data_IF_393936936804
#
_entry.id   IF_393936936804
#
_cell.length_a   1.000
_cell.length_b   1.000
_cell.length_c   1.000
_cell.angle_alpha   90.00
_cell.angle_beta   90.00
_cell.angle_gamma   90.00
#
_symmetry.space_group_name_H-M   'P 1'
#
loop_
_entity.id
_entity.type
_entity.pdbx_description
1 polymer ?
#
# COMPACT_ATOMS: atom_id res chain seq x y z
N UNK A 1 27.10 17.57 9.06
CA UNK A 1 25.92 18.74 8.32
C UNK A 1 24.09 18.24 8.89
N UNK A 2 24.67 16.94 7.74
CA UNK A 2 22.92 16.40 8.65
C UNK A 2 22.79 16.33 9.68
N UNK A 3 23.63 15.76 10.60
CA UNK A 3 23.58 15.75 12.28
C UNK A 3 22.96 17.19 13.11
N UNK A 4 23.33 18.11 12.81
CA UNK A 4 23.08 19.06 13.10
C UNK A 4 21.53 19.76 12.63
N UNK A 5 21.30 19.44 11.68
CA UNK A 5 19.96 19.56 10.81
C UNK A 5 18.71 18.70 12.18
N UNK A 6 19.47 17.38 12.32
CA UNK A 6 18.48 16.45 13.16
C UNK A 6 18.65 16.31 14.85
N UNK A 7 19.29 17.55 15.04
CA UNK A 7 19.40 17.43 16.31
C UNK A 7 18.01 18.41 17.19
N UNK A 8 17.12 17.91 17.93
CA UNK A 8 15.94 18.37 18.43
C UNK A 8 16.72 18.89 19.95
N UNK A 9 17.88 18.39 20.88
CA UNK A 9 18.15 18.64 21.87
C UNK A 9 18.47 20.41 21.50
N UNK A 10 18.74 21.11 20.90
CA UNK A 10 19.89 22.05 20.51
C UNK A 10 18.28 22.58 20.00
N UNK A 11 18.12 23.87 21.61
CA UNK A 11 16.53 24.60 21.99
C UNK A 11 16.28 25.45 20.80
N UNK A 12 17.11 25.90 19.95
CA UNK A 12 16.54 26.88 18.97
C UNK A 12 16.23 26.33 17.51
N UNK A 13 17.17 25.78 16.97
CA UNK A 13 16.91 24.32 16.22
C UNK A 13 15.56 23.49 16.19
N UNK A 14 15.65 22.97 17.62
CA UNK A 14 14.20 22.49 17.89
C UNK A 14 13.18 23.21 17.74
N UNK A 15 12.77 24.09 17.68
CA UNK A 15 12.09 25.32 18.00
C UNK A 15 11.54 25.42 16.47
N UNK A 16 12.58 26.08 15.88
CA UNK A 16 12.53 26.36 14.24
C UNK A 16 12.11 25.11 13.58
N UNK A 17 12.39 24.17 13.79
CA UNK A 17 11.83 22.36 13.31
C UNK A 17 10.26 22.62 13.49
N UNK A 18 9.64 22.57 15.28
CA UNK A 18 8.25 22.61 15.51
C UNK A 18 7.48 23.76 14.41
N UNK A 19 8.12 25.01 14.18
CA UNK A 19 7.75 26.34 13.80
C UNK A 19 6.98 25.82 12.36
N UNK A 20 8.33 25.62 11.91
CA UNK A 20 8.12 24.35 9.86
C UNK A 20 6.70 23.57 10.11
N UNK A 21 7.39 22.62 10.95
CA UNK A 21 5.93 21.72 10.91
C UNK A 21 5.12 22.20 10.89
N UNK A 22 4.34 22.99 12.10
CA UNK A 22 3.05 23.83 11.72
C UNK A 22 2.65 24.95 11.44
N UNK A 23 3.84 25.62 10.49
CA UNK A 23 3.77 26.55 9.54
C UNK A 23 3.03 25.56 8.22
N UNK A 24 3.66 24.63 7.98
CA UNK A 24 3.44 23.70 6.55
C UNK A 24 1.95 23.17 7.12
N UNK A 25 1.19 22.52 8.47
CA UNK A 25 -0.16 22.01 8.64
C UNK A 25 -1.20 23.30 8.70
N UNK A 26 -0.77 24.29 9.32
CA UNK A 26 -1.43 25.67 8.77
C UNK A 26 -1.79 26.06 7.69
N UNK A 27 -0.71 26.07 6.82
CA UNK A 27 -0.94 26.08 5.18
C UNK A 27 -2.42 25.66 4.53
N UNK A 28 -2.48 24.35 5.01
CA UNK A 28 -3.48 23.20 4.26
C UNK A 28 -4.43 22.86 5.41
N UNK A 29 -4.37 23.44 6.47
CA UNK A 29 -5.05 23.00 7.29
C UNK A 29 -6.97 22.51 7.43
N UNK A 30 -7.60 23.43 5.97
CA UNK A 30 -8.80 23.45 5.61
C UNK A 30 -8.76 22.90 4.22
N UNK A 31 -7.91 22.06 3.68
CA UNK A 31 -7.54 21.61 2.71
C UNK A 31 -7.42 19.89 2.51
N UNK A 32 -8.83 19.20 2.82
CA UNK A 32 -8.85 17.85 2.94
C UNK A 32 -7.82 17.05 2.09
N UNK A 33 -7.54 17.43 0.58
CA UNK A 33 -7.32 16.75 -0.04
C UNK A 33 -5.48 17.07 0.05
N UNK A 34 -5.15 17.22 0.71
CA UNK A 34 -3.65 17.42 0.83
C UNK A 34 -3.06 16.36 2.22
N UNK A 35 -2.38 15.47 1.89
CA UNK A 35 -1.25 14.40 2.65
C UNK A 35 0.27 15.13 2.59
N UNK A 36 0.41 15.33 4.29
CA UNK A 36 1.85 15.67 4.27
C UNK A 36 2.44 14.17 4.97
N UNK A 37 3.40 14.15 3.74
CA UNK A 37 4.66 13.23 4.04
C UNK A 37 5.77 13.36 4.78
N UNK A 38 6.10 12.67 5.47
CA UNK A 38 7.27 12.13 6.84
C UNK A 38 8.88 12.83 5.99
N UNK A 39 8.84 12.53 5.30
CA UNK A 39 10.11 12.30 4.09
C UNK A 39 10.15 12.09 2.92
N UNK A 40 10.79 12.64 1.97
CA UNK A 40 11.14 12.92 0.82
C UNK A 40 12.60 12.28 -0.23
N UNK A 41 13.32 12.60 0.71
CA UNK A 41 14.81 12.30 -0.13
C UNK A 41 16.10 11.93 0.55
N UNK A 42 15.98 11.72 2.39
CA UNK A 42 17.03 11.24 3.37
C UNK A 42 16.39 10.15 4.39
N UNK A 43 17.45 8.91 4.33
CA UNK A 43 17.20 8.42 5.79
C UNK A 43 17.53 8.79 7.14
N UNK A 44 16.37 10.07 7.29
CA UNK A 44 16.90 10.73 8.46
C UNK A 44 17.16 9.51 10.00
N UNK A 45 16.78 10.25 11.04
CA UNK A 45 16.73 9.10 11.87
C UNK A 45 15.58 9.05 12.61
N UNK A 46 15.41 7.61 13.26
CA UNK A 46 14.35 7.73 14.06
C UNK A 46 13.66 8.73 15.04
N UNK A 47 14.61 9.37 15.93
CA UNK A 47 14.05 9.93 16.83
C UNK A 47 13.69 11.65 16.37
N UNK A 48 13.94 11.86 14.86
CA UNK A 48 13.56 12.93 14.37
C UNK A 48 12.20 13.11 13.66
N UNK A 49 11.65 11.32 13.16
CA UNK A 49 10.62 11.11 12.95
C UNK A 49 10.03 11.05 13.72
N UNK A 50 9.82 10.83 14.93
CA UNK A 50 9.00 10.65 16.38
C UNK A 50 8.65 12.41 16.69
N UNK A 51 9.74 13.03 16.95
CA UNK A 51 10.27 14.47 16.90
C UNK A 51 8.61 14.78 16.22
N UNK A 52 8.86 14.76 14.65
CA UNK A 52 8.02 15.31 13.65
C UNK A 52 6.62 15.02 13.98
N UNK A 53 6.03 13.27 14.13
CA UNK A 53 4.80 12.95 14.77
C UNK A 53 4.66 13.62 15.93
N UNK A 54 5.46 13.38 16.60
CA UNK A 54 4.71 14.43 18.35
C UNK A 54 4.16 15.93 18.24
N UNK A 55 4.84 16.70 17.41
CA UNK A 55 4.86 17.86 16.60
C UNK A 55 2.66 18.11 15.89
N UNK A 56 2.95 16.84 15.33
CA UNK A 56 1.91 17.31 14.39
C UNK A 56 0.54 16.92 15.60
N UNK A 57 0.57 15.70 16.24
CA UNK A 57 -0.34 15.62 17.63
C UNK A 57 -0.39 16.60 18.30
N UNK A 58 0.42 17.41 18.91
CA UNK A 58 0.51 18.31 19.60
C UNK A 58 -0.50 19.50 18.99
N UNK A 59 -0.33 19.88 17.22
CA UNK A 59 -0.92 20.74 17.01
C UNK A 59 -2.47 20.35 16.27
N UNK A 60 -2.78 19.03 16.36
CA UNK A 60 -3.97 18.28 15.73
C UNK A 60 -4.70 18.32 17.74
N UNK A 61 -3.89 18.53 18.39
CA UNK A 61 -4.85 18.61 19.80
C UNK A 61 -5.49 20.45 20.28
N UNK A 62 -4.27 20.85 20.26
CA UNK A 62 -4.00 22.31 20.53
C UNK A 62 -5.01 22.61 19.26
N UNK A 63 -5.28 22.53 18.23
CA UNK A 63 -6.05 23.47 17.07
C UNK A 63 -7.26 22.45 16.72
N UNK A 64 -7.56 21.36 17.40
CA UNK A 64 -8.89 20.37 16.90
C UNK A 64 -8.76 20.34 15.28
N UNK A 65 -7.93 20.44 14.38
CA UNK A 65 -7.83 19.92 12.93
C UNK A 65 -7.03 18.34 12.88
N UNK A 66 -7.53 17.83 12.11
CA UNK A 66 -6.55 16.85 11.37
C UNK A 66 -6.07 16.74 10.10
N UNK A 67 -4.74 16.94 9.91
CA UNK A 67 -3.79 16.22 9.23
C UNK A 67 -3.69 14.68 8.63
N UNK A 68 -3.81 14.89 7.13
CA UNK A 68 -3.42 13.52 6.94
C UNK A 68 -1.87 13.10 6.43
N UNK A 69 -1.61 12.15 7.40
CA UNK A 69 -0.25 11.90 7.60
C UNK A 69 0.12 10.32 6.73
N UNK A 70 1.07 10.70 5.92
CA UNK A 70 1.69 9.40 5.28
C UNK A 70 3.03 9.41 5.61
N UNK A 71 3.66 8.10 6.34
CA UNK A 71 5.00 7.52 7.28
C UNK A 71 5.54 6.78 6.00
N UNK A 72 6.72 8.12 5.30
CA UNK A 72 7.69 7.66 4.23
C UNK A 72 8.83 7.72 4.92
N UNK A 73 9.78 6.62 5.03
CA UNK A 73 10.68 6.51 5.86
C UNK A 73 11.42 5.23 5.72
N UNK A 74 12.76 4.71 5.52
CA UNK A 74 13.33 3.37 6.09
C UNK A 74 12.81 2.18 6.71
N UNK A 75 12.88 1.35 6.30
CA UNK A 75 12.14 0.09 6.93
C UNK A 75 12.22 0.08 8.30
N UNK A 76 13.74 0.50 9.13
CA UNK A 76 13.86 0.11 10.65
C UNK A 76 13.03 1.05 11.27
N UNK A 77 13.02 2.64 10.39
CA UNK A 77 12.17 3.65 11.26
C UNK A 77 10.30 3.50 11.18
N UNK A 78 10.24 2.91 10.20
CA UNK A 78 8.57 2.60 9.53
C UNK A 78 8.46 1.75 10.77
N UNK A 79 8.83 0.42 10.84
CA UNK A 79 8.99 -0.67 12.03
C UNK A 79 9.05 0.00 13.30
N UNK A 80 9.74 0.74 13.59
CA UNK A 80 9.39 1.48 15.21
C UNK A 80 8.98 2.09 15.50
N UNK A 81 8.26 3.09 14.88
CA UNK A 81 7.24 3.99 14.55
C UNK A 81 5.66 3.32 14.59
N UNK A 82 5.37 2.31 13.67
CA UNK A 82 4.26 1.57 13.76
C UNK A 82 3.78 0.67 14.60
N UNK A 83 5.01 0.24 15.71
CA UNK A 83 5.12 -0.93 17.02
C UNK A 83 4.99 0.21 18.03
N UNK A 84 5.35 1.76 18.09
CA UNK A 84 4.83 2.30 18.89
C UNK A 84 3.80 3.33 18.59
N UNK A 85 2.52 2.84 19.00
CA UNK A 85 0.84 2.93 19.39
C UNK A 85 0.27 4.53 19.63
N UNK A 86 1.36 5.33 20.13
CA UNK A 86 0.46 6.48 20.30
C UNK A 86 1.14 7.62 19.49
N UNK A 87 2.84 6.84 18.55
CA UNK A 87 2.52 7.62 16.95
C UNK A 87 2.01 6.89 16.07
N UNK A 88 1.90 5.87 15.60
CA UNK A 88 1.12 5.17 14.97
C UNK A 88 -0.17 5.38 14.52
N UNK A 89 -0.32 5.71 15.70
CA UNK A 89 -1.85 6.46 15.63
C UNK A 89 -2.10 8.18 14.60
N UNK A 90 -1.02 8.63 14.62
CA UNK A 90 -0.85 9.65 14.11
C UNK A 90 -1.36 10.05 12.81
N UNK A 91 -0.68 8.60 11.97
CA UNK A 91 -0.05 8.12 10.82
C UNK A 91 -1.48 7.58 9.99
N UNK A 92 -1.74 7.76 8.89
CA UNK A 92 -3.12 7.53 8.33
C UNK A 92 -2.63 6.47 7.17
N UNK A 93 -1.56 6.89 6.39
CA UNK A 93 -0.74 6.39 4.93
C UNK A 93 0.56 5.45 5.63
N UNK A 94 0.62 4.24 5.23
CA UNK A 94 2.05 3.91 4.86
C UNK A 94 2.60 3.79 3.85
N UNK A 95 3.56 4.46 3.33
CA UNK A 95 4.11 4.69 2.23
C UNK A 95 5.35 3.79 2.18
N UNK A 96 5.33 2.83 1.22
CA UNK A 96 7.16 1.50 1.24
C UNK A 96 7.18 2.81 0.12
N UNK A 97 8.43 3.32 -0.04
CA UNK A 97 9.01 3.91 -1.20
C UNK A 97 10.60 3.63 -0.60
N UNK A 98 11.13 3.72 0.28
CA UNK A 98 12.67 3.62 0.60
C UNK A 98 12.96 2.38 1.18
N UNK A 99 12.32 1.10 0.75
CA UNK A 99 12.71 -0.38 0.87
C UNK A 99 11.87 -1.01 0.35
N UNK A 100 12.65 -2.18 -0.43
CA UNK A 100 11.72 -3.27 -1.22
C UNK A 100 12.17 -4.56 -0.99
N UNK A 101 11.55 -5.85 -1.08
CA UNK A 101 12.22 -7.34 -1.10
C UNK A 101 12.83 -7.29 -2.33
N UNK A 102 13.71 -8.71 -2.28
CA UNK A 102 13.87 -8.77 -3.49
C UNK A 102 13.62 -10.07 -3.91
N UNK A 103 14.15 -9.98 -5.25
CA UNK A 103 13.86 -11.61 -5.61
C UNK A 103 14.35 -12.97 -5.46
N UNK A 104 15.48 -12.42 -4.69
CA UNK A 104 16.50 -13.43 -4.01
C UNK A 104 16.17 -14.12 -2.67
N UNK A 105 15.07 -13.44 -2.18
CA UNK A 105 14.20 -13.72 -0.74
C UNK A 105 14.73 -12.10 0.22
N UNK A 106 16.00 -11.68 -0.27
CA UNK A 106 16.35 -10.74 0.98
C UNK A 106 15.62 -9.30 0.82
N UNK A 107 15.93 -8.72 1.38
CA UNK A 107 15.78 -7.18 1.54
C UNK A 107 16.01 -5.77 1.11
N UNK A 108 15.93 -4.70 0.40
CA UNK A 108 16.58 -3.92 -0.22
C UNK A 108 16.36 -2.57 0.89
N UNK A 109 16.93 -2.73 1.99
CA UNK A 109 16.53 -1.40 3.30
C UNK A 109 17.05 -0.82 3.58
N UNK A 110 17.86 0.21 3.76
CA UNK A 110 18.66 0.98 3.70
C UNK A 110 18.65 1.26 5.43
N UNK A 111 19.27 2.02 6.08
CA UNK A 111 19.09 2.29 7.80
C UNK A 111 19.03 3.56 7.49
N UNK A 112 18.06 4.05 8.81
CA UNK A 112 17.68 4.89 9.21
C UNK A 112 18.71 5.95 9.86
N UNK A 113 19.05 7.04 9.72
CA UNK A 113 19.67 7.75 10.36
C UNK A 113 21.36 8.06 9.58
N UNK A 114 21.70 7.11 8.62
CA UNK A 114 22.82 7.32 7.80
C UNK A 114 22.54 8.69 7.08
N UNK A 115 21.88 9.21 6.99
CA UNK A 115 21.90 10.79 6.00
C UNK A 115 22.08 10.83 5.08
N UNK A 116 21.62 9.68 4.24
CA UNK A 116 21.81 9.19 2.92
C UNK A 116 21.31 9.46 1.85
N UNK A 117 20.56 10.23 0.44
CA UNK A 117 19.29 10.28 -0.38
C UNK A 117 19.53 8.74 -0.46
N UNK A 118 18.29 8.10 -1.04
CA UNK A 118 18.77 7.08 -1.93
C UNK A 118 19.06 6.64 -2.99
N UNK A 119 19.89 7.86 -3.79
CA UNK A 119 20.96 7.49 -4.69
C UNK A 119 22.63 7.60 -4.24
N UNK A 120 22.32 7.42 -3.24
CA UNK A 120 23.67 7.45 -2.43
C UNK A 120 23.74 5.70 -1.79
N UNK A 121 22.40 5.38 -1.25
CA UNK A 121 22.79 3.69 -0.82
C UNK A 121 22.76 3.19 -2.10
N UNK A 122 22.06 3.36 -3.20
CA UNK A 122 21.92 2.42 -4.49
C UNK A 122 23.89 2.63 -4.57
N UNK A 123 24.44 3.02 -4.72
CA UNK A 123 25.90 3.08 -4.95
C UNK A 123 26.54 2.59 -4.05
N UNK A 124 26.14 1.86 -2.84
CA UNK A 124 26.66 1.31 -1.70
C UNK A 124 26.03 -0.23 -1.55
N UNK A 125 24.76 -0.45 -1.97
CA UNK A 125 24.30 -1.29 -1.82
C UNK A 125 23.76 -2.23 -3.36
N UNK A 126 23.69 -3.26 -3.93
CA UNK A 126 22.84 -3.78 -4.41
C UNK A 126 21.47 -3.63 -4.37
N UNK A 127 20.76 -2.65 -4.86
CA UNK A 127 19.23 -2.48 -5.36
C UNK A 127 18.18 -3.89 -5.66
N UNK A 128 19.16 -5.05 -6.51
CA UNK A 128 18.12 -5.91 -6.65
C UNK A 128 17.01 -5.63 -7.73
N UNK A 129 16.48 -6.88 -7.85
CA UNK A 129 15.27 -6.51 -8.74
C UNK A 129 13.59 -6.97 -7.69
N UNK A 130 12.88 -6.20 -8.30
CA UNK A 130 11.23 -6.46 -7.24
C UNK A 130 10.45 -7.18 -8.33
N UNK A 131 9.86 -8.64 -7.56
CA UNK A 131 9.20 -9.73 -8.40
C UNK A 131 7.60 -9.08 -8.11
N UNK A 132 6.99 -9.77 -8.92
CA UNK A 132 5.11 -9.28 -8.54
C UNK A 132 5.17 -10.08 -6.95
N UNK A 133 5.56 -11.23 -6.50
CA UNK A 133 5.27 -11.31 -5.50
C UNK A 133 6.45 -10.63 -4.11
N UNK A 134 7.42 -9.88 -4.27
CA UNK A 134 8.13 -9.29 -3.84
C UNK A 134 7.23 -8.11 -3.12
N UNK A 135 6.45 -7.64 -4.15
CA UNK A 135 5.69 -6.05 -4.38
C UNK A 135 3.98 -6.47 -3.52
N UNK A 136 3.87 -7.47 -3.73
CA UNK A 136 2.75 -8.22 -2.88
C UNK A 136 3.02 -8.40 -1.88
N UNK A 137 3.98 -9.00 -1.24
CA UNK A 137 4.43 -9.39 -0.06
C UNK A 137 4.56 -8.15 1.01
N UNK A 138 5.09 -6.73 0.42
CA UNK A 138 5.40 -5.56 0.95
C UNK A 138 4.26 -5.00 1.52
N UNK A 139 3.16 -4.96 0.21
CA UNK A 139 1.94 -4.60 0.89
C UNK A 139 0.77 -5.33 1.42
N UNK A 140 1.05 -6.72 1.31
CA UNK A 140 0.16 -7.85 2.48
C UNK A 140 0.39 -7.64 3.28
N UNK A 141 1.85 -6.98 4.11
CA UNK A 141 2.39 -7.62 5.31
C UNK A 141 1.48 -6.07 6.62
N UNK A 142 1.70 -5.30 6.02
CA UNK A 142 1.51 -3.90 6.82
C UNK A 142 -0.08 -3.73 6.58
N UNK A 143 -0.80 -4.10 5.23
CA UNK A 143 -2.15 -4.48 5.05
C UNK A 143 -2.77 -5.33 6.49
N UNK A 144 -2.26 -6.57 6.22
CA UNK A 144 -2.94 -7.58 7.69
C UNK A 144 -2.31 -7.13 9.17
N UNK A 145 -1.37 -6.50 8.90
CA UNK A 145 -0.87 -5.93 10.85
C UNK A 145 -2.04 -3.97 10.84
N UNK A 146 -1.79 -3.48 9.69
CA UNK A 146 -2.88 -2.43 9.87
C UNK A 146 -3.90 -2.03 9.42
N UNK A 147 -4.89 -3.03 9.07
CA UNK A 147 -5.92 -3.10 8.58
C UNK A 147 -7.00 -1.69 7.94
N UNK A 148 -6.65 -0.52 9.03
CA UNK A 148 -7.62 0.57 9.21
C UNK A 148 -6.54 1.72 8.76
N UNK A 149 -5.79 1.42 7.93
CA UNK A 149 -4.48 2.26 7.26
C UNK A 149 -4.08 2.11 5.69
N UNK A 150 -4.13 3.14 5.22
CA UNK A 150 -4.01 3.00 3.21
C UNK A 150 -2.80 2.40 3.80
N UNK A 151 -2.43 1.52 2.59
CA UNK A 151 -0.52 1.24 2.28
C UNK A 151 -0.61 1.31 0.64
N UNK A 152 0.32 1.83 0.95
CA UNK A 152 0.83 2.90 -0.93
C UNK A 152 2.25 1.96 -1.19
N UNK A 153 2.45 1.80 -2.52
CA UNK A 153 3.57 1.34 -2.77
C UNK A 153 4.54 1.40 -4.31
N UNK A 154 4.97 2.80 -3.39
CA UNK A 154 6.05 3.77 -4.92
C UNK A 154 7.57 3.66 -4.46
N UNK A 155 8.35 2.55 -4.43
CA UNK A 155 9.45 1.98 -4.65
C UNK A 155 9.72 2.01 -6.17
N UNK A 156 10.90 1.32 -6.74
CA UNK A 156 11.50 1.42 -8.07
C UNK A 156 10.67 0.61 -8.60
N UNK A 157 10.82 1.17 -10.20
CA UNK A 157 9.43 0.42 -10.90
C UNK A 157 8.38 0.33 -10.43
N UNK A 158 7.51 0.74 -9.13
CA UNK A 158 6.30 0.72 -8.56
C UNK A 158 5.09 0.89 -9.76
N UNK A 159 4.91 1.17 -11.38
CA UNK A 159 4.18 1.28 -12.19
C UNK A 159 3.67 -0.34 -12.71
N UNK A 160 5.25 -0.91 -12.34
CA UNK A 160 4.71 -2.23 -13.02
C UNK A 160 4.30 -3.14 -12.07
N UNK A 161 4.10 -3.11 -11.30
CA UNK A 161 3.53 -3.39 -9.94
C UNK A 161 1.88 -3.56 -9.33
N UNK A 162 1.43 -2.93 -9.94
CA UNK A 162 -0.16 -2.10 -10.08
C UNK A 162 -0.97 -3.36 -9.66
N UNK A 163 -1.12 -4.60 -10.35
CA UNK A 163 -1.90 -5.78 -9.89
C UNK A 163 -1.28 -6.65 -9.05
N UNK A 164 -0.33 -6.32 -8.62
CA UNK A 164 0.53 -6.74 -7.06
C UNK A 164 -0.24 -6.15 -5.76
N UNK A 165 0.24 -4.84 -5.96
CA UNK A 165 -0.22 -4.06 -5.17
C UNK A 165 -2.03 -3.94 -4.76
N UNK A 166 -2.69 -4.18 -5.82
CA UNK A 166 -4.43 -4.15 -5.85
C UNK A 166 -4.82 -5.42 -5.17
N UNK A 167 -3.73 -6.46 -5.44
CA UNK A 167 -4.61 -7.81 -4.81
C UNK A 167 -3.70 -8.01 -3.67
N UNK A 168 -2.82 -7.16 -2.48
CA UNK A 168 -2.23 -7.24 -1.84
C UNK A 168 -2.81 -6.35 -1.14
N UNK A 169 -4.07 -5.46 -1.59
CA UNK A 169 -5.58 -4.82 -0.72
C UNK A 169 -4.67 -2.95 -0.60
N UNK A 170 -3.29 -3.00 -1.20
CA UNK A 170 -2.92 -1.96 -1.49
C UNK A 170 -4.00 -0.61 -2.26
N UNK A 171 -3.66 0.68 -1.56
CA UNK A 171 -4.69 1.91 -2.26
C UNK A 171 -3.60 2.36 -3.31
N UNK A 172 -4.11 3.05 -4.21
CA UNK A 172 -3.63 3.74 -5.50
C UNK A 172 -3.01 3.04 -6.35
N UNK A 173 -3.52 1.76 -6.59
CA UNK A 173 -2.30 1.00 -7.52
C UNK A 173 -2.74 1.58 -8.99
N UNK A 174 -1.71 1.02 -9.76
CA UNK A 174 -0.94 1.63 -11.00
C UNK A 174 -2.23 0.46 -12.32
N UNK A 175 -3.49 0.59 -12.06
CA UNK A 175 -4.35 -0.62 -12.75
C UNK A 175 -5.30 0.27 -14.36
N UNK A 176 -5.02 -0.65 -15.15
CA UNK A 176 -5.52 -0.05 -16.75
C UNK A 176 -6.83 -0.23 -16.55
N UNK A 177 -7.79 -0.22 -15.42
CA UNK A 177 -8.90 -0.47 -15.11
C UNK A 177 -9.60 0.61 -15.21
N UNK A 178 -10.54 1.27 -16.13
CA UNK A 178 -11.74 2.08 -15.62
C UNK A 178 -13.06 1.96 -15.53
N UNK A 179 -13.38 1.17 -15.49
CA UNK A 179 -14.96 0.18 -15.41
C UNK A 179 -15.29 0.71 -13.64
N UNK A 180 -16.31 1.86 -13.54
CA UNK A 180 -16.81 2.42 -12.40
C UNK A 180 -17.29 0.98 -11.53
N UNK A 181 -17.85 0.50 -12.23
CA UNK A 181 -18.60 -0.81 -11.63
C UNK A 181 -17.37 -2.04 -10.81
N UNK A 182 -16.54 -1.77 -11.28
CA UNK A 182 -15.17 -2.76 -11.43
C UNK A 182 -14.51 -2.25 -9.92
N UNK A 183 -14.43 -0.84 -10.14
CA UNK A 183 -14.09 -0.22 -8.84
C UNK A 183 -14.31 0.28 -7.36
N UNK A 184 -15.56 0.07 -7.67
CA UNK A 184 -16.86 0.33 -6.74
C UNK A 184 -16.72 -1.25 -6.32
N UNK A 185 -16.81 -2.49 -6.49
CA UNK A 185 -16.90 -3.68 -6.30
C UNK A 185 -15.42 -4.10 -5.73
N UNK A 186 -14.26 -3.49 -6.15
CA UNK A 186 -13.31 -3.57 -5.43
C UNK A 186 -12.75 -3.10 -4.13
N UNK A 187 -13.46 -1.87 -4.39
CA UNK A 187 -13.11 -1.09 -3.14
C UNK A 187 -13.77 -1.55 -1.92
N UNK A 188 -14.84 -2.74 -1.69
CA UNK A 188 -15.48 -2.90 -0.73
C UNK A 188 -14.84 -4.40 -0.42
N UNK A 189 -13.74 -5.10 -1.58
CA UNK A 189 -13.51 -6.24 -1.25
C UNK A 189 -12.33 -6.57 -0.31
N UNK A 190 -12.15 -7.44 0.59
CA UNK A 190 -10.87 -7.82 1.40
C UNK A 190 -9.77 -8.77 0.70
N UNK A 191 -8.71 -8.80 1.04
CA UNK A 191 -7.71 -9.98 0.55
C UNK A 191 -8.17 -11.23 1.49
N UNK A 192 -8.36 -12.14 0.56
CA UNK A 192 -8.03 -13.86 1.46
C UNK A 192 -7.33 -14.25 1.13
N UNK A 193 -6.85 -14.94 1.94
CA UNK A 193 -5.21 -15.83 1.64
C UNK A 193 -5.68 -17.12 1.22
N UNK A 194 -4.75 -17.60 0.15
CA UNK A 194 -5.53 -18.67 -0.42
C UNK A 194 -4.23 -19.72 -0.22
N UNK A 195 -3.00 -19.98 0.52
CA UNK A 195 -1.79 -20.65 0.93
C UNK A 195 -1.07 -20.91 -0.74
N UNK A 196 -1.13 -20.53 -1.33
CA UNK A 196 -0.42 -21.10 -3.44
C UNK A 196 0.06 -19.67 -3.34
N UNK A 197 0.44 -19.85 -4.67
CA UNK A 197 1.48 -19.03 -5.48
C UNK A 197 0.43 -18.79 -6.79
N UNK A 198 -0.37 -19.97 -7.26
CA UNK A 198 -1.28 -20.18 -8.84
C UNK A 198 -2.28 -19.51 -8.61
N UNK A 199 -2.71 -18.75 -7.69
CA UNK A 199 -3.85 -17.21 -7.68
C UNK A 199 -3.85 -16.56 -6.69
N UNK A 200 -4.28 -15.51 -6.76
CA UNK A 200 -4.57 -14.48 -5.61
C UNK A 200 -5.72 -14.01 -5.43
N UNK A 201 -6.52 -13.38 -4.09
CA UNK A 201 -8.31 -13.51 -4.42
C UNK A 201 -8.49 -12.12 -3.52
N UNK A 202 -9.10 -11.41 -3.83
CA UNK A 202 -10.23 -10.38 -3.24
C UNK A 202 -11.72 -10.99 -3.36
N UNK A 203 -12.30 -10.68 -1.93
CA UNK A 203 -13.77 -11.08 -2.29
C UNK A 203 -14.80 -10.48 -1.12
N UNK A 204 -15.98 -10.57 -1.31
CA UNK A 204 -17.02 -9.89 -0.77
C UNK A 204 -18.13 -10.34 -0.40
N UNK A 205 -18.52 -11.42 0.25
CA UNK A 205 -20.27 -12.23 0.23
C UNK A 205 -21.23 -11.22 0.01
N UNK A 206 -21.84 -11.31 -1.12
CA UNK A 206 -22.96 -10.46 -1.51
C UNK A 206 -22.87 -9.38 -2.66
N UNK A 207 -21.10 -9.51 -2.88
CA UNK A 207 -20.93 -8.70 -4.08
C UNK A 207 -20.27 -9.03 -4.79
N UNK A 208 -19.43 -10.09 -4.45
CA UNK A 208 -18.37 -10.80 -5.48
C UNK A 208 -16.82 -11.34 -5.19
N UNK A 209 -16.23 -11.74 -6.09
CA UNK A 209 -14.59 -11.88 -5.80
C UNK A 209 -13.90 -11.04 -7.01
N UNK A 210 -12.76 -11.09 -6.85
CA UNK A 210 -11.66 -10.96 -8.10
C UNK A 210 -10.58 -11.30 -7.56
N UNK A 211 -10.00 -12.57 -8.85
CA UNK A 211 -9.15 -13.49 -9.03
C UNK A 211 -8.20 -13.10 -9.31
N UNK A 212 -6.60 -13.07 -9.21
CA UNK A 212 -6.00 -12.92 -10.62
C UNK A 212 -5.02 -14.47 -10.57
N UNK A 213 -5.08 -15.20 -11.58
CA UNK A 213 -4.97 -16.52 -12.17
C UNK A 213 -3.42 -16.59 -12.74
N UNK A 214 -2.98 -17.41 -12.26
CA UNK A 214 -1.29 -17.63 -12.91
C UNK A 214 -1.20 -19.04 -13.60
N UNK A 215 -2.46 -19.91 -13.54
CA UNK A 215 -2.32 -20.90 -13.81
C UNK A 215 -3.90 -21.24 -14.30
N UNK A 216 -4.50 -22.65 -14.60
CA UNK A 216 -5.35 -23.29 -14.74
C UNK A 216 -5.81 -24.25 -13.70
N UNK A 217 -5.91 -23.91 -12.56
CA UNK A 217 -5.78 -24.86 -11.50
C UNK A 217 -7.52 -24.52 -10.96
N UNK A 218 -7.98 -25.19 -10.06
CA UNK A 218 -9.58 -25.08 -9.55
C UNK A 218 -9.35 -24.48 -8.63
N UNK A 219 -10.57 -23.17 -8.42
CA UNK A 219 -10.22 -22.39 -7.78
C UNK A 219 -11.53 -22.31 -6.86
N UNK A 220 -11.67 -22.07 -5.50
CA UNK A 220 -12.35 -22.37 -4.89
C UNK A 220 -13.17 -21.20 -4.29
N UNK A 221 -14.24 -20.54 -4.61
CA UNK A 221 -14.99 -19.88 -4.30
C UNK A 221 -15.81 -19.39 -3.50
N UNK A 222 -16.07 -18.79 -2.15
CA UNK A 222 -16.80 -18.89 -1.58
C UNK A 222 -17.69 -17.63 -1.76
N UNK A 223 -18.99 -18.01 -2.38
CA UNK A 223 -19.64 -16.19 -2.90
C UNK A 223 -21.09 -16.63 -2.08
N UNK A 224 -21.82 -15.13 -2.33
CA UNK A 224 -23.14 -15.58 -1.61
C UNK A 224 -24.20 -16.43 -2.39
N UNK A 225 -25.30 -16.86 -2.38
CA UNK A 225 -26.20 -17.28 -3.46
C UNK A 225 -26.69 -16.48 -4.46
N UNK A 226 -26.77 -16.26 -5.61
CA UNK A 226 -27.44 -15.25 -6.16
C UNK A 226 -27.04 -15.62 -7.93
N UNK A 227 -27.17 -14.69 -8.73
CA UNK A 227 -26.80 -14.39 -10.04
C UNK A 227 -25.32 -13.71 -10.66
N UNK A 228 -24.53 -14.29 -11.36
CA UNK A 228 -23.18 -13.51 -11.44
C UNK A 228 -22.82 -13.29 -13.23
N UNK A 229 -22.38 -11.95 -12.75
CA UNK A 229 -21.34 -11.96 -14.49
C UNK A 229 -20.44 -12.07 -14.15
N UNK A 230 -20.09 -13.00 -14.68
CA UNK A 230 -18.09 -13.68 -15.38
C UNK A 230 -17.60 -12.88 -16.19
N UNK A 231 -16.42 -11.74 -15.31
CA UNK A 231 -15.81 -11.44 -16.57
C UNK A 231 -14.39 -11.43 -16.21
N UNK A 232 -13.77 -11.39 -17.78
CA UNK A 232 -12.19 -11.88 -17.75
C UNK A 232 -11.69 -10.13 -18.10
N UNK A 233 -10.90 -9.97 -17.40
CA UNK A 233 -9.87 -8.43 -17.30
C UNK A 233 -8.63 -8.65 -17.84
N UNK A 234 -8.08 -8.27 -19.03
CA UNK A 234 -6.50 -8.09 -19.53
C UNK A 234 -5.46 -7.79 -18.49
N UNK A 235 -4.83 -7.85 -18.00
CA UNK A 235 -4.21 -7.31 -17.37
C UNK A 235 -3.19 -5.80 -17.87
N UNK A 236 -2.92 -6.41 -18.89
CA UNK A 236 -1.91 -4.91 -19.56
C UNK A 236 -3.10 -3.67 -19.95
N UNK A 237 -3.99 -3.86 -21.00
CA UNK A 237 -4.71 -3.31 -21.15
C UNK A 237 -6.25 -2.53 -20.50
N UNK A 238 -6.32 -3.15 -19.64
CA UNK A 238 -7.47 -3.45 -18.42
C UNK A 238 -9.00 -3.47 -19.56
N UNK A 239 -8.88 -4.29 -20.78
CA UNK A 239 -10.05 -4.41 -21.60
C UNK A 239 -11.06 -5.53 -20.45
N UNK A 240 -12.08 -5.16 -20.61
CA UNK A 240 -13.05 -6.24 -19.88
C UNK A 240 -14.04 -6.94 -21.14
N UNK A 241 -13.91 -8.23 -21.16
CA UNK A 241 -14.56 -9.23 -21.64
C UNK A 241 -15.46 -10.21 -20.95
N UNK A 242 -16.59 -10.34 -21.17
CA UNK A 242 -17.59 -11.07 -20.52
C UNK A 242 -17.24 -12.58 -21.00
N UNK A 243 -17.21 -13.58 -19.85
CA UNK A 243 -17.21 -14.79 -20.16
C UNK A 243 -18.62 -15.49 -20.34
N UNK A 244 -19.20 -14.89 -18.80
CA UNK A 244 -20.79 -15.43 -18.63
C UNK A 244 -21.67 -14.53 -17.74
N UNK A 245 -22.85 -14.20 -18.69
CA UNK A 245 -23.60 -13.02 -17.94
C UNK A 245 -24.36 -13.42 -16.85
N UNK A 246 -25.25 -14.27 -16.81
CA UNK A 246 -25.77 -15.35 -15.76
C UNK A 246 -25.39 -16.12 -15.45
N UNK A 247 -24.46 -16.21 -14.76
CA UNK A 247 -23.61 -17.15 -13.52
C UNK A 247 -24.19 -17.65 -12.57
N UNK A 248 -25.31 -19.00 -12.38
CA UNK A 248 -26.02 -19.16 -10.84
C UNK A 248 -25.16 -19.52 -10.23
N UNK A 249 -24.61 -19.19 -8.75
CA UNK A 249 -23.95 -19.52 -7.68
C UNK A 249 -25.06 -19.85 -6.77
N UNK A 250 -24.86 -20.80 -6.18
CA UNK A 250 -25.50 -21.62 -4.99
C UNK A 250 -24.03 -21.89 -3.66
N UNK A 251 -23.65 -20.88 -3.03
CA UNK A 251 -22.44 -20.64 -2.02
C UNK A 251 -21.00 -20.84 -2.75
N UNK A 252 -20.89 -21.93 -2.77
CA UNK A 252 -19.92 -22.73 -3.51
C UNK A 252 -19.43 -22.40 -4.91
N UNK A 253 -18.28 -21.91 -5.33
CA UNK A 253 -18.47 -22.33 -6.80
C UNK A 253 -16.79 -22.62 -7.19
N UNK A 254 -16.96 -23.80 -8.03
CA UNK A 254 -15.14 -24.20 -8.45
C UNK A 254 -15.04 -23.47 -9.44
N UNK A 255 -14.18 -22.37 -9.91
CA UNK A 255 -13.83 -22.14 -10.40
C UNK A 255 -12.79 -22.21 -11.46
N UNK A 256 -12.57 -22.62 -13.09
CA UNK A 256 -11.13 -23.43 -13.17
C UNK A 256 -11.03 -22.27 -14.51
N UNK A 257 -10.02 -21.20 -14.50
CA UNK A 257 -9.48 -20.44 -15.87
C UNK A 257 -9.40 -21.06 -17.04
N UNK A 258 -9.95 -20.72 -18.23
CA UNK A 258 -10.18 -20.95 -19.50
C UNK A 258 -8.19 -21.41 -19.61
N UNK A 259 -8.05 -22.18 -20.59
CA UNK A 259 -7.07 -22.82 -20.65
C UNK A 259 -5.81 -21.49 -21.09
N UNK A 260 -4.69 -21.13 -20.93
CA UNK A 260 -3.69 -20.13 -21.53
C UNK A 260 -4.44 -18.51 -21.34
N UNK A 261 -5.46 -18.32 -20.33
CA UNK A 261 -5.98 -17.20 -19.99
C UNK A 261 -5.47 -17.23 -18.81
N UNK A 262 -3.99 -16.42 -18.40
CA UNK A 262 -3.56 -16.09 -17.13
C UNK A 262 -4.33 -14.88 -17.54
N UNK A 263 -4.85 -14.35 -16.04
CA UNK A 263 -5.18 -12.58 -15.83
C UNK A 263 -6.37 -12.75 -14.93
N UNK A 264 -6.88 -11.87 -14.89
CA UNK A 264 -7.51 -11.18 -13.60
C UNK A 264 -9.39 -12.15 -14.50
N UNK A 265 -10.29 -12.68 -12.96
CA UNK A 265 -11.64 -12.83 -13.20
C UNK A 265 -12.38 -11.90 -12.36
N UNK A 266 -13.40 -11.45 -12.73
CA UNK A 266 -14.45 -10.59 -11.55
C UNK A 266 -15.52 -11.67 -11.96
N UNK A 267 -15.97 -11.75 -10.48
CA UNK A 267 -17.28 -11.98 -10.31
C UNK A 267 -18.50 -10.70 -10.03
N UNK A 268 -18.81 -10.80 -10.73
CA UNK A 268 -19.96 -9.44 -10.48
C UNK A 268 -20.98 -9.54 -9.64
N UNK A 269 -21.44 -9.52 -8.72
CA UNK A 269 -23.38 -9.94 -8.23
C UNK A 269 -24.14 -8.79 -9.48
N UNK A 270 -24.55 -9.33 -9.62
CA UNK A 270 -25.79 -8.95 -10.72
C UNK A 270 -27.32 -8.45 -9.55
#
# INVERSE_FOLDING_TARGET
MADMFYDIEHPVRRELHRQYIRQCLNNFADDANVIQLTSAEFSGPLHFVQFWLDVIAEWEAETGKKAKVALSTTKDVQDAILADSKRAAVVDIIDIRYWHYKDDGTVWAPEGGKNMAPRQHMRQMKVGKISFDDAYRAVIEYRQKFPQKAVTFYSQNYPSFGWAVFMAGGSCPVIPVKDQAFLTDAAAMEVEETGTKDYLKLGKIGIGAIIYSKSDVNIPLQLGSGTYALKYINPSSGKIETINLKLKVNALYNFTPPKGKSGIYWFHKS
#
